data_IF_528665462288
#
_entry.id   IF_528665462288
#
_cell.length_a   1.000
_cell.length_b   1.000
_cell.length_c   1.000
_cell.angle_alpha   90.00
_cell.angle_beta   90.00
_cell.angle_gamma   90.00
#
_symmetry.space_group_name_H-M   'P 1'
#
loop_
_entity.id
_entity.type
_entity.pdbx_description
1 polymer ?
#
# COMPACT_ATOMS: atom_id res chain seq x y z
N UNK A 1 -10.14 -7.86 -19.13
CA UNK A 1 -9.41 -7.18 -17.88
C UNK A 1 -8.61 -8.56 -17.51
N UNK A 2 -7.19 -8.85 -17.63
CA UNK A 2 -6.81 -10.27 -16.96
C UNK A 2 -6.22 -10.00 -15.93
N UNK A 3 -6.38 -10.38 -14.67
CA UNK A 3 -5.96 -10.42 -13.39
C UNK A 3 -5.21 -11.56 -12.84
N UNK A 4 -3.76 -11.21 -12.51
CA UNK A 4 -2.52 -12.49 -12.19
C UNK A 4 -3.19 -12.50 -10.22
N UNK A 5 -2.88 -13.82 -10.14
CA UNK A 5 -2.86 -14.28 -8.88
C UNK A 5 -1.74 -13.59 -7.99
N UNK A 6 -0.58 -12.49 -8.70
CA UNK A 6 0.11 -11.78 -8.19
C UNK A 6 -0.99 -10.71 -7.86
N UNK A 7 -2.00 -10.12 -8.23
CA UNK A 7 -2.43 -9.01 -8.04
C UNK A 7 -3.87 -9.29 -7.09
N UNK A 8 -4.06 -11.15 -6.62
CA UNK A 8 -4.86 -10.81 -5.68
C UNK A 8 -4.01 -11.17 -4.37
N UNK A 9 -3.01 -12.06 -4.40
CA UNK A 9 -2.24 -11.78 -3.15
C UNK A 9 -1.49 -11.37 -3.48
N UNK A 10 -0.67 -9.82 -2.45
CA UNK A 10 0.13 -9.09 -2.57
C UNK A 10 0.49 -9.32 -0.95
N UNK A 11 1.70 -9.48 -0.66
CA UNK A 11 2.69 -9.48 0.37
C UNK A 11 2.52 -7.45 1.15
N UNK A 12 2.27 -7.19 2.12
CA UNK A 12 1.78 -6.07 2.70
C UNK A 12 1.88 -6.05 4.55
N UNK A 13 1.61 -4.92 4.80
CA UNK A 13 2.08 -4.64 6.61
C UNK A 13 -0.31 -5.08 7.02
N UNK A 14 -0.49 -5.60 8.10
CA UNK A 14 -1.61 -5.19 8.49
C UNK A 14 -1.72 -3.60 9.89
N UNK A 15 -3.12 -3.54 9.56
CA UNK A 15 -4.30 -4.09 10.08
C UNK A 15 -5.31 -3.99 8.45
N UNK A 16 -4.77 -3.16 8.10
CA UNK A 16 -5.55 -2.73 6.88
C UNK A 16 -4.77 -2.78 5.01
N UNK A 17 -5.65 -3.23 3.94
CA UNK A 17 -5.05 -2.83 2.46
C UNK A 17 -5.06 -1.35 1.89
N UNK A 18 -6.59 -0.52 2.36
CA UNK A 18 -7.22 0.55 2.38
C UNK A 18 -6.58 1.29 2.86
N UNK A 19 -6.36 1.00 4.53
CA UNK A 19 -6.21 2.04 5.46
C UNK A 19 -4.66 2.27 5.99
N UNK A 20 -4.11 1.13 5.55
CA UNK A 20 -2.52 0.76 5.82
C UNK A 20 -1.39 0.84 4.48
N UNK A 21 -1.65 -0.38 3.55
CA UNK A 21 -1.24 -0.37 2.69
C UNK A 21 -0.92 0.25 2.06
N UNK A 22 -2.45 1.17 1.22
CA UNK A 22 -2.63 1.96 0.35
C UNK A 22 -2.13 3.45 1.07
N UNK A 23 -2.24 3.62 2.48
CA UNK A 23 -1.49 5.36 2.64
C UNK A 23 0.29 4.79 2.90
N UNK A 24 0.77 4.04 2.79
CA UNK A 24 2.04 3.88 2.67
C UNK A 24 2.24 3.96 1.65
N UNK A 25 1.99 3.71 0.52
CA UNK A 25 2.40 3.30 -1.00
C UNK A 25 1.92 4.52 -1.46
N UNK A 26 1.40 5.32 -0.93
CA UNK A 26 0.52 6.65 -1.52
C UNK A 26 1.80 7.88 -1.29
N UNK A 27 2.13 7.50 0.24
CA UNK A 27 3.16 8.22 0.52
C UNK A 27 4.67 7.86 0.19
N UNK A 28 4.79 7.02 0.15
CA UNK A 28 6.08 6.43 -1.01
C UNK A 28 6.26 7.03 -2.34
N UNK A 29 4.98 7.04 -2.87
CA UNK A 29 4.95 7.10 -4.97
C UNK A 29 4.92 8.77 -4.69
N UNK A 30 4.79 9.73 -3.35
CA UNK A 30 4.66 11.28 -3.63
C UNK A 30 6.49 11.14 -3.35
N UNK A 31 7.03 10.26 -2.67
CA UNK A 31 8.52 10.92 -2.25
C UNK A 31 9.15 10.41 -3.12
N UNK A 32 8.51 9.21 -4.21
CA UNK A 32 9.83 8.89 -5.29
C UNK A 32 9.37 9.80 -6.20
N UNK A 33 8.74 10.69 -6.18
CA UNK A 33 8.37 11.45 -7.52
C UNK A 33 8.92 13.07 -7.10
N UNK A 34 8.87 13.33 -6.09
CA UNK A 34 9.52 14.42 -5.28
C UNK A 34 10.99 14.49 -5.46
N UNK A 35 11.74 13.26 -5.07
CA UNK A 35 12.91 13.04 -5.28
C UNK A 35 13.65 12.81 -6.55
N UNK A 36 12.75 13.02 -7.53
CA UNK A 36 12.75 13.14 -8.74
C UNK A 36 12.82 14.70 -9.27
N UNK A 37 12.61 15.19 -8.55
CA UNK A 37 12.66 16.52 -8.64
C UNK A 37 14.36 17.26 -8.51
N UNK A 38 14.12 18.62 -8.77
CA UNK A 38 15.44 19.33 -9.09
C UNK A 38 15.30 19.74 -7.86
N UNK A 39 14.62 19.88 -7.07
CA UNK A 39 13.83 20.87 -5.86
C UNK A 39 13.71 19.52 -4.45
N UNK A 40 14.54 18.34 -4.69
CA UNK A 40 14.14 17.61 -3.64
C UNK A 40 15.08 18.24 -2.60
N UNK A 41 16.09 18.58 -2.44
CA UNK A 41 17.15 19.20 -1.09
C UNK A 41 16.87 20.07 -0.75
N UNK A 42 15.36 21.09 -1.05
CA UNK A 42 15.07 22.24 -0.62
C UNK A 42 13.78 21.58 0.18
N UNK A 43 13.53 20.80 0.15
CA UNK A 43 11.93 20.36 1.09
C UNK A 43 12.04 20.37 2.05
N UNK A 44 11.59 20.93 3.16
CA UNK A 44 11.63 20.87 4.88
C UNK A 44 10.54 20.81 5.10
N UNK A 45 9.13 20.70 4.59
CA UNK A 45 8.27 20.47 5.49
C UNK A 45 7.68 19.33 4.33
N UNK A 46 6.76 17.85 4.46
CA UNK A 46 5.83 17.55 3.85
C UNK A 46 4.17 17.48 5.01
N UNK A 47 3.66 17.66 4.31
CA UNK A 47 1.77 17.55 4.56
C UNK A 47 1.19 16.64 4.38
N UNK A 48 0.41 15.93 5.19
CA UNK A 48 -0.59 14.83 4.62
C UNK A 48 -2.02 14.56 5.19
N UNK A 49 -2.74 14.91 4.15
CA UNK A 49 -4.25 15.06 4.63
C UNK A 49 -5.20 13.78 3.98
N UNK A 50 -5.53 12.87 4.88
CA UNK A 50 -6.50 12.37 4.99
C UNK A 50 -8.14 12.24 4.78
N UNK A 51 -8.71 11.99 3.72
CA UNK A 51 -10.08 12.39 3.79
C UNK A 51 -11.20 11.09 3.73
N UNK A 52 -12.53 11.44 4.13
CA UNK A 52 -13.38 10.80 3.92
C UNK A 52 -13.36 9.59 4.73
N UNK A 53 -13.83 8.04 4.28
CA UNK A 53 -13.47 7.28 5.23
C UNK A 53 -12.44 7.18 6.01
N UNK A 54 -11.00 7.46 5.25
CA UNK A 54 -9.65 7.47 5.58
C UNK A 54 -9.39 8.02 6.81
N UNK A 55 -9.88 9.32 6.79
CA UNK A 55 -9.61 10.55 7.57
C UNK A 55 -10.66 9.91 9.00
N UNK A 56 -11.48 9.68 8.56
CA UNK A 56 -12.56 8.82 9.79
C UNK A 56 -12.17 7.93 10.55
N UNK A 57 -11.72 6.52 10.17
CA UNK A 57 -11.01 5.76 11.07
C UNK A 57 -9.75 5.54 10.63
N UNK A 58 -8.99 5.64 9.84
CA UNK A 58 -7.21 5.48 9.73
C UNK A 58 -6.03 5.52 10.82
N UNK A 59 -7.00 6.48 11.85
CA UNK A 59 -6.11 6.30 13.16
C UNK A 59 -6.06 5.09 14.06
N UNK A 60 -7.46 4.16 13.75
CA UNK A 60 -7.33 2.95 14.15
C UNK A 60 -6.75 1.90 13.37
N UNK A 61 -6.49 2.14 12.26
CA UNK A 61 -6.20 1.20 11.26
C UNK A 61 -4.33 1.51 11.27
N UNK A 62 -3.75 2.44 11.90
CA UNK A 62 -2.49 2.44 12.06
C UNK A 62 -1.94 3.55 10.51
N UNK A 63 -2.71 4.17 10.16
CA UNK A 63 -2.48 4.96 8.90
C UNK A 63 -1.34 6.47 9.56
N UNK A 64 -1.51 6.78 10.32
CA UNK A 64 -0.44 7.75 10.78
C UNK A 64 0.95 7.20 10.69
N UNK A 65 1.40 6.00 11.11
CA UNK A 65 2.18 4.77 11.16
C UNK A 65 2.91 4.68 9.85
N UNK A 66 1.79 4.13 9.39
CA UNK A 66 2.08 4.05 7.60
C UNK A 66 2.73 4.89 6.90
N UNK A 67 1.57 6.43 7.06
CA UNK A 67 2.66 7.11 6.14
C UNK A 67 3.62 7.48 6.41
N UNK A 68 4.21 7.98 8.03
CA UNK A 68 5.60 8.26 8.35
C UNK A 68 6.82 7.31 7.28
N UNK A 69 6.17 6.01 7.55
CA UNK A 69 7.21 4.89 7.23
C UNK A 69 7.20 5.10 5.59
N UNK A 70 6.24 4.97 4.94
CA UNK A 70 6.12 5.31 3.40
C UNK A 70 7.02 6.73 2.82
N UNK A 71 7.07 7.92 3.64
CA UNK A 71 7.87 9.12 3.57
C UNK A 71 9.28 8.93 4.21
N UNK A 72 9.23 7.63 4.54
CA UNK A 72 10.88 7.68 4.86
C UNK A 72 11.66 6.51 3.81
N UNK A 73 10.89 6.26 2.68
CA UNK A 73 11.05 5.71 1.41
C UNK A 73 10.67 3.95 1.44
N UNK A 74 10.09 3.66 2.58
CA UNK A 74 9.45 2.00 2.86
C UNK A 74 8.71 1.94 2.31
N UNK A 75 8.57 0.38 1.57
CA UNK A 75 7.62 0.11 1.18
C UNK A 75 6.89 -1.39 1.83
N UNK A 76 5.49 -1.60 1.79
CA UNK A 76 4.35 -2.34 3.03
C UNK A 76 5.32 -4.06 2.70
N UNK A 77 5.84 -4.45 1.32
CA UNK A 77 6.38 -5.78 0.74
C UNK A 77 7.77 -6.07 1.59
N UNK A 78 8.58 -5.07 1.45
CA UNK A 78 9.97 -5.45 2.27
C UNK A 78 10.26 -4.78 3.55
N UNK A 79 9.47 -3.72 4.44
CA UNK A 79 9.37 -3.29 5.74
C UNK A 79 9.55 -4.37 6.34
N UNK A 80 10.57 -4.40 7.98
CA UNK A 80 10.66 -5.00 8.91
C UNK A 80 9.24 -4.34 9.24
N UNK A 81 8.68 -5.00 9.85
CA UNK A 81 7.42 -4.71 10.57
C UNK A 81 7.65 -4.60 11.93
N UNK A 82 9.07 -5.30 12.62
CA UNK A 82 9.18 -5.09 14.17
C UNK A 82 9.56 -4.22 14.38
N UNK A 83 10.31 -3.05 13.27
CA UNK A 83 10.74 -1.59 13.57
C UNK A 83 9.82 -0.79 13.84
N UNK A 84 8.52 -0.93 13.04
CA UNK A 84 7.62 0.19 12.73
C UNK A 84 7.58 0.92 13.86
N UNK A 85 7.06 0.16 15.13
CA UNK A 85 6.34 1.21 16.46
C UNK A 85 8.14 1.81 17.03
N UNK A 86 9.28 1.48 17.26
CA UNK A 86 10.41 1.94 17.39
C UNK A 86 10.28 3.27 16.99
N UNK A 87 10.32 3.22 15.33
CA UNK A 87 10.86 4.14 14.42
C UNK A 87 9.78 5.45 14.43
N UNK A 88 8.07 4.67 14.87
CA UNK A 88 7.32 6.30 14.59
C UNK A 88 7.42 6.87 15.83
N UNK A 89 7.74 5.98 16.99
CA UNK A 89 7.97 6.33 18.39
C UNK A 89 9.20 7.59 18.49
N UNK A 90 10.50 7.24 17.79
CA UNK A 90 11.27 7.92 17.39
C UNK A 90 11.24 9.46 16.69
N UNK A 91 10.30 9.27 15.54
CA UNK A 91 9.87 10.32 14.38
C UNK A 91 9.19 10.99 15.61
N UNK A 92 8.10 10.70 16.18
CA UNK A 92 7.40 11.62 17.15
C UNK A 92 8.40 11.69 18.52
N UNK A 93 8.95 11.88 19.22
CA UNK A 93 9.93 12.05 20.38
C UNK A 93 10.88 12.95 20.13
N UNK A 94 11.30 12.80 17.94
CA UNK A 94 12.59 13.99 18.06
C UNK A 94 11.67 15.21 16.86
N UNK A 95 10.69 15.11 16.70
CA UNK A 95 10.04 15.74 15.73
C UNK A 95 10.55 16.22 14.61
N UNK A 96 11.08 15.34 13.71
CA UNK A 96 12.31 14.84 12.52
C UNK A 96 11.51 13.71 11.87
N UNK A 97 11.47 13.27 10.50
CA UNK A 97 11.52 12.09 10.19
C UNK A 97 12.50 12.35 8.98
N UNK A 98 13.44 10.94 8.86
CA UNK A 98 14.03 11.05 7.22
C UNK A 98 13.90 10.53 5.83
N UNK A 99 13.47 11.57 5.33
CA UNK A 99 12.68 11.88 3.88
C UNK A 99 13.55 11.24 3.29
N UNK A 100 12.25 9.96 2.46
CA UNK A 100 13.14 8.88 1.35
C UNK A 100 14.56 8.27 1.92
N UNK A 101 14.58 8.54 3.49
CA UNK A 101 16.15 7.55 4.16
C UNK A 101 17.37 8.25 3.80
N UNK A 102 17.16 9.45 3.31
CA UNK A 102 18.34 10.49 2.88
C UNK A 102 18.44 11.86 3.72
N UNK A 103 17.81 12.60 4.08
CA UNK A 103 17.80 13.50 4.88
C UNK A 103 17.02 13.84 5.56
N UNK A 104 16.88 14.63 6.78
CA UNK A 104 16.09 14.90 7.98
C UNK A 104 15.48 16.04 8.06
N UNK A 105 14.61 16.28 7.75
CA UNK A 105 13.42 17.37 8.00
C UNK A 105 12.64 17.25 9.37
N UNK A 106 12.15 18.59 9.49
CA UNK A 106 11.30 18.43 10.96
C UNK A 106 9.66 18.06 10.62
N UNK A 107 9.17 17.37 11.55
CA UNK A 107 7.54 16.72 11.57
C UNK A 107 7.01 16.96 12.57
N UNK A 108 5.86 17.07 12.83
CA UNK A 108 5.27 17.37 13.80
C UNK A 108 4.01 16.51 12.66
N UNK A 109 3.49 15.24 13.86
CA UNK A 109 1.96 14.50 13.79
C UNK A 109 0.94 15.39 13.45
N UNK A 110 0.58 16.23 14.28
CA UNK A 110 -0.56 16.84 14.34
C UNK A 110 -0.37 18.17 13.46
N UNK A 111 0.89 18.57 13.03
CA UNK A 111 0.62 19.52 12.16
C UNK A 111 0.47 19.16 11.14
N UNK A 112 1.27 18.41 10.47
CA UNK A 112 1.71 17.51 9.43
C UNK A 112 0.72 16.22 8.60
N UNK A 113 -0.06 15.57 9.59
CA UNK A 113 -0.73 14.76 9.44
C UNK A 113 -1.96 15.12 10.11
N UNK A 114 -3.14 15.48 8.93
CA UNK A 114 -4.12 15.58 8.81
C UNK A 114 -5.43 14.90 8.83
N UNK A 115 -6.21 14.60 9.75
CA UNK A 115 -7.43 13.41 9.38
C UNK A 115 -8.89 14.10 9.39
N UNK A 116 -9.37 14.63 8.22
CA UNK A 116 -10.29 15.25 7.77
C UNK A 116 -11.88 14.01 7.68
N UNK A 117 -12.12 14.36 8.94
CA UNK A 117 -13.60 13.12 9.39
C UNK A 117 -14.71 13.55 8.36
N UNK A 118 -14.68 15.07 8.01
CA UNK A 118 -16.07 15.40 7.64
C UNK A 118 -15.87 15.68 6.15
N UNK A 119 -14.78 15.86 5.55
CA UNK A 119 -14.55 16.52 3.93
C UNK A 119 -14.04 15.37 3.23
N UNK A 120 -14.49 15.19 2.12
CA UNK A 120 -14.43 14.58 0.84
C UNK A 120 -13.56 14.58 0.09
N UNK A 121 -13.03 14.28 -1.10
CA UNK A 121 -12.40 14.54 -2.30
C UNK A 121 -13.23 13.62 -3.25
N UNK A 122 -13.59 14.25 -4.64
CA UNK A 122 -14.43 13.82 -5.16
C UNK A 122 -14.55 12.25 -5.86
N UNK A 123 -13.48 12.05 -5.88
CA UNK A 123 -13.45 10.56 -6.60
C UNK A 123 -13.43 9.09 -5.98
N UNK A 124 -12.93 9.35 -4.39
CA UNK A 124 -13.38 8.04 -3.67
C UNK A 124 -13.05 8.24 -2.74
N UNK A 125 -13.52 7.87 -1.17
CA UNK A 125 -13.96 7.81 -0.02
C UNK A 125 -12.68 7.60 1.04
N UNK A 126 -11.77 6.75 0.26
CA UNK A 126 -10.48 6.83 1.02
C UNK A 126 -9.54 7.76 -0.07
N UNK A 127 -9.47 9.35 0.04
CA UNK A 127 -8.97 10.24 -0.64
C UNK A 127 -7.59 10.71 0.26
N UNK A 128 -6.39 11.06 -0.33
CA UNK A 128 -5.09 11.24 0.23
C UNK A 128 -4.46 12.69 -0.41
N UNK A 129 -4.46 13.50 0.33
CA UNK A 129 -3.40 14.77 -0.38
C UNK A 129 -1.84 15.21 0.24
N UNK A 130 -1.32 14.91 -0.69
CA UNK A 130 0.56 15.37 -0.24
C UNK A 130 0.79 16.45 -0.43
N UNK A 131 1.35 17.34 0.31
CA UNK A 131 2.51 18.50 -0.31
C UNK A 131 3.87 18.49 0.39
N UNK A 132 4.55 18.95 -1.00
CA UNK A 132 5.67 19.08 -0.04
C UNK A 132 6.08 20.60 -0.22
N UNK A 133 7.00 21.27 0.67
CA UNK A 133 7.03 22.57 0.98
C UNK A 133 8.45 23.03 1.36
N UNK A 134 9.34 24.02 0.35
CA UNK A 134 10.56 24.78 0.72
C UNK A 134 10.26 25.14 2.09
N UNK A 135 11.43 26.38 2.71
CA UNK A 135 11.71 27.35 4.02
C UNK A 135 10.83 28.19 3.99
N UNK A 136 11.07 28.75 2.70
CA UNK A 136 9.67 30.02 2.99
C UNK A 136 7.92 29.95 2.76
N UNK A 137 8.04 28.37 2.96
CA UNK A 137 6.45 27.86 2.51
C UNK A 137 5.95 27.75 1.23
N UNK A 138 6.39 28.00 0.13
CA UNK A 138 6.12 27.83 -0.86
C UNK A 138 5.72 26.33 -1.28
N UNK A 139 4.74 26.10 -1.77
CA UNK A 139 4.67 24.76 -2.47
C UNK A 139 5.43 24.20 -3.59
N UNK A 140 6.67 23.10 -3.61
CA UNK A 140 7.12 22.79 -4.39
C UNK A 140 6.75 21.68 -5.31
N UNK A 141 5.67 21.23 -4.30
CA UNK A 141 4.80 19.65 -5.24
C UNK A 141 3.72 19.18 -4.35
N UNK A 142 2.86 18.99 -5.25
CA UNK A 142 1.19 18.48 -4.02
C UNK A 142 0.64 17.24 -5.53
N UNK A 143 0.20 16.42 -4.89
CA UNK A 143 -0.38 15.24 -5.53
C UNK A 143 -1.87 14.21 -4.75
N UNK A 144 -2.46 14.06 -5.30
CA UNK A 144 -3.54 13.58 -4.62
C UNK A 144 -3.95 11.89 -4.89
N UNK A 145 -4.26 11.10 -4.06
CA UNK A 145 -4.46 9.76 -4.34
C UNK A 145 -5.79 9.06 -3.51
N UNK A 146 -5.98 7.87 -4.36
CA UNK A 146 -6.74 7.14 -3.88
C UNK A 146 -6.99 5.68 -3.41
N UNK A 147 -6.64 5.43 -2.42
CA UNK A 147 -6.88 3.99 -2.29
C UNK A 147 -8.29 3.19 -2.31
N UNK A 148 -8.09 2.61 -3.32
CA UNK A 148 -9.40 1.37 -4.37
C UNK A 148 -9.82 0.64 -3.87
N UNK A 149 -9.07 -0.14 -3.11
CA UNK A 149 -9.54 -1.53 -2.00
C UNK A 149 -7.88 -2.77 -2.72
N UNK A 150 -7.75 -3.61 -1.85
CA UNK A 150 -7.00 -4.66 -2.12
C UNK A 150 -5.35 -4.23 -2.31
N UNK A 151 -5.13 -3.05 -1.68
CA UNK A 151 -3.81 -2.28 -1.60
C UNK A 151 -3.56 -1.65 -2.83
N UNK A 152 -4.42 -1.13 -3.97
CA UNK A 152 -3.98 -0.25 -4.82
C UNK A 152 -4.19 0.97 -4.76
N UNK A 153 -3.87 1.90 -5.51
CA UNK A 153 -3.55 3.14 -4.93
C UNK A 153 -3.46 3.91 -6.50
N UNK A 154 -4.61 5.30 -6.51
CA UNK A 154 -4.48 5.39 -7.95
C UNK A 154 -4.07 6.81 -7.39
N UNK A 155 -3.54 7.43 -8.26
CA UNK A 155 -3.00 9.00 -8.79
C UNK A 155 -4.06 9.58 -9.17
N UNK A 156 -4.77 10.76 -8.58
CA UNK A 156 -6.01 12.19 -9.51
C UNK A 156 -5.52 12.45 -10.74
N UNK A 157 -4.51 12.73 -10.99
CA UNK A 157 -3.87 12.73 -12.31
C UNK A 157 -4.02 11.44 -13.21
N UNK A 158 -3.75 10.20 -12.78
CA UNK A 158 -4.53 9.09 -12.86
C UNK A 158 -5.36 8.47 -13.42
N UNK A 159 -6.32 9.30 -12.59
CA UNK A 159 -7.57 8.69 -12.25
C UNK A 159 -8.73 9.62 -13.32
N UNK A 160 -8.29 10.88 -13.61
CA UNK A 160 -9.40 11.66 -14.46
C UNK A 160 -8.92 10.67 -16.17
N UNK A 161 -7.94 9.69 -15.93
CA UNK A 161 -7.66 8.87 -16.94
C UNK A 161 -8.22 8.14 -16.41
N UNK A 162 -9.54 7.22 -17.26
CA UNK A 162 -9.80 5.80 -16.33
C UNK A 162 -8.41 4.84 -16.53
N UNK A 163 -8.04 4.77 -15.53
CA UNK A 163 -6.44 3.57 -15.20
C UNK A 163 -6.96 2.84 -13.95
N UNK A 164 -7.77 1.81 -14.25
CA UNK A 164 -7.24 1.20 -13.64
C UNK A 164 -6.69 0.40 -15.16
N UNK A 165 -5.06 0.18 -14.73
CA UNK A 165 -4.18 0.28 -16.03
C UNK A 165 -4.66 -1.36 -16.53
N UNK A 166 -5.24 -0.88 -17.59
CA UNK A 166 -6.13 -2.22 -18.66
C UNK A 166 -5.10 -2.78 -18.58
N UNK A 167 -4.92 -4.08 -17.87
CA UNK A 167 -3.40 -5.35 -18.11
C UNK A 167 -4.24 -5.67 -19.68
N UNK A 168 -3.71 -5.48 -20.93
CA UNK A 168 -4.40 -5.73 -22.18
C UNK A 168 -3.29 -6.82 -22.22
N UNK A 169 -2.41 -7.39 -22.04
CA UNK A 169 -1.90 -8.75 -22.05
C UNK A 169 -2.84 -9.84 -22.49
N UNK A 170 -2.83 -10.26 -23.67
CA UNK A 170 -3.24 -11.69 -24.39
C UNK A 170 -3.15 -12.93 -23.44
N UNK A 171 -3.63 -13.37 -23.04
CA UNK A 171 -3.60 -14.42 -22.09
C UNK A 171 -4.41 -15.66 -23.39
N UNK A 172 -3.57 -16.75 -23.11
CA UNK A 172 -4.21 -18.44 -23.84
C UNK A 172 -5.64 -18.85 -23.99
N UNK A 173 -6.28 -18.58 -22.53
CA UNK A 173 -7.16 -18.94 -22.31
C UNK A 173 -8.47 -17.80 -21.17
N UNK A 174 -8.83 -16.92 -21.97
CA UNK A 174 -9.80 -16.00 -21.54
C UNK A 174 -10.71 -16.00 -20.63
N UNK A 175 -11.15 -16.40 -19.47
CA UNK A 175 -12.92 -16.39 -19.10
C UNK A 175 -13.41 -15.37 -18.53
N UNK A 176 -14.89 -14.73 -18.62
CA UNK A 176 -15.70 -13.97 -17.88
C UNK A 176 -16.53 -14.80 -16.94
N UNK A 177 -16.94 -15.97 -17.05
CA UNK A 177 -17.90 -16.83 -15.88
C UNK A 177 -17.24 -18.12 -15.50
N UNK A 178 -17.61 -18.53 -14.32
CA UNK A 178 -17.50 -19.79 -14.33
C UNK A 178 -18.02 -21.24 -15.56
N UNK A 179 -18.98 -20.37 -16.03
CA UNK A 179 -19.30 -21.53 -17.20
C UNK A 179 -18.33 -21.11 -18.45
N UNK A 180 -17.70 -20.38 -18.57
CA UNK A 180 -16.52 -20.32 -19.63
C UNK A 180 -15.43 -21.20 -19.28
N UNK A 181 -14.82 -20.81 -17.96
CA UNK A 181 -13.98 -21.37 -17.44
C UNK A 181 -14.00 -23.01 -17.61
N UNK A 182 -14.75 -23.63 -16.94
CA UNK A 182 -15.54 -25.21 -16.75
C UNK A 182 -15.67 -25.55 -18.79
N UNK A 183 -15.76 -24.83 -19.62
CA UNK A 183 -16.10 -24.92 -21.10
C UNK A 183 -14.56 -25.27 -21.43
N UNK A 184 -13.83 -23.81 -21.42
CA UNK A 184 -12.38 -24.69 -21.50
C UNK A 184 -11.45 -25.48 -20.97
N UNK A 185 -11.58 -25.99 -19.78
CA UNK A 185 -11.00 -27.08 -19.04
C UNK A 185 -11.80 -28.29 -19.62
N UNK A 186 -12.95 -28.45 -20.17
CA UNK A 186 -13.36 -29.69 -20.85
C UNK A 186 -12.90 -29.56 -22.50
N UNK A 187 -12.32 -28.25 -23.03
CA UNK A 187 -12.13 -28.35 -24.43
C UNK A 187 -10.73 -28.74 -24.12
N UNK A 188 -9.12 -28.37 -23.03
CA UNK A 188 -8.15 -28.15 -23.32
C UNK A 188 -8.17 -29.75 -22.79
N UNK A 189 -8.78 -30.29 -21.71
CA UNK A 189 -8.11 -30.89 -20.91
C UNK A 189 -7.62 -30.96 -19.68
N UNK A 190 -7.40 -29.46 -19.50
CA UNK A 190 -6.50 -28.91 -18.21
C UNK A 190 -7.39 -28.98 -17.52
N UNK A 191 -6.70 -29.14 -15.58
CA UNK A 191 -7.54 -28.35 -14.65
C UNK A 191 -7.66 -27.20 -14.23
N UNK A 192 -8.06 -26.52 -13.67
CA UNK A 192 -8.75 -24.92 -13.51
C UNK A 192 -6.86 -24.37 -13.07
N UNK A 193 -5.79 -25.84 -12.27
CA UNK A 193 -4.62 -24.73 -11.96
C UNK A 193 -3.81 -24.50 -13.17
N UNK A 194 -3.90 -25.54 -13.85
CA UNK A 194 -2.84 -26.17 -15.54
C UNK A 194 -3.62 -24.75 -16.16
N UNK A 195 -4.47 -24.42 -16.76
CA UNK A 195 -5.22 -23.72 -16.97
C UNK A 195 -5.20 -21.95 -16.98
N UNK A 196 -4.92 -22.14 -15.24
CA UNK A 196 -4.02 -20.81 -14.87
C UNK A 196 -2.47 -20.42 -14.91
N UNK A 197 -2.34 -21.54 -14.63
CA UNK A 197 -0.55 -21.61 -14.70
C UNK A 197 -0.09 -21.43 -16.51
N UNK A 198 -0.77 -21.61 -17.61
CA UNK A 198 -0.99 -21.13 -18.66
C UNK A 198 -1.10 -19.58 -19.08
N UNK A 199 -2.36 -18.74 -18.25
CA UNK A 199 -1.90 -17.92 -18.30
C UNK A 199 -1.19 -16.68 -17.68
N UNK A 200 -0.38 -17.33 -16.46
CA UNK A 200 0.33 -16.67 -15.73
C UNK A 200 1.87 -16.49 -16.42
N UNK A 201 1.90 -17.76 -17.90
CA UNK A 201 2.98 -17.45 -18.08
C UNK A 201 3.17 -16.53 -19.62
N UNK A 202 2.00 -15.89 -19.74
CA UNK A 202 1.34 -14.81 -20.58
C UNK A 202 2.40 -13.59 -20.12
N UNK A 203 2.46 -13.24 -18.60
CA UNK A 203 3.44 -12.43 -17.97
C UNK A 203 4.64 -12.88 -17.42
N UNK A 204 4.79 -13.55 -16.93
CA UNK A 204 6.56 -13.90 -16.86
C UNK A 204 6.82 -15.59 -16.82
N UNK A 205 8.46 -16.14 -16.77
CA UNK A 205 8.71 -17.06 -16.61
C UNK A 205 7.80 -18.28 -15.58
N UNK A 206 8.34 -19.55 -15.72
CA UNK A 206 8.01 -20.51 -15.06
C UNK A 206 8.29 -20.13 -13.60
N UNK A 207 9.84 -19.84 -13.77
CA UNK A 207 11.00 -19.48 -12.69
C UNK A 207 10.46 -18.33 -11.93
N UNK A 208 10.08 -17.67 -12.69
CA UNK A 208 9.84 -16.17 -12.12
C UNK A 208 8.17 -16.51 -10.97
N UNK A 209 7.42 -17.41 -11.87
CA UNK A 209 6.09 -17.63 -11.41
C UNK A 209 6.06 -18.58 -9.90
N UNK A 210 7.24 -19.85 -9.76
CA UNK A 210 7.41 -20.38 -8.71
C UNK A 210 7.99 -19.40 -7.93
N UNK A 211 8.52 -19.09 -8.17
CA UNK A 211 9.71 -17.89 -6.83
C UNK A 211 8.73 -16.92 -6.30
N UNK A 212 8.05 -16.26 -7.06
CA UNK A 212 7.04 -15.85 -6.20
C UNK A 212 5.73 -15.91 -5.88
N UNK A 213 5.04 -17.36 -5.77
CA UNK A 213 4.65 -18.22 -5.20
C UNK A 213 5.05 -18.10 -3.98
N UNK A 214 6.45 -18.43 -4.69
CA UNK A 214 7.05 -19.29 -2.94
C UNK A 214 7.43 -18.49 -1.86
N UNK A 215 7.48 -17.53 -2.35
CA UNK A 215 7.31 -15.91 -1.24
C UNK A 215 6.33 -15.64 -0.73
N UNK A 216 5.09 -15.92 -1.57
CA UNK A 216 3.84 -15.32 -0.38
C UNK A 216 3.93 -16.78 0.25
N UNK A 217 4.08 -18.09 0.00
CA UNK A 217 3.55 -18.95 0.75
C UNK A 217 5.07 -18.56 2.01
N UNK A 218 5.74 -18.53 1.94
CA UNK A 218 6.66 -18.19 2.94
C UNK A 218 6.48 -17.20 3.61
N UNK A 219 5.91 -15.92 3.64
CA UNK A 219 5.26 -14.98 4.45
C UNK A 219 4.04 -15.26 5.10
N UNK A 220 3.21 -15.98 4.07
CA UNK A 220 2.12 -16.70 5.26
C UNK A 220 2.53 -17.80 6.40
N UNK A 221 3.50 -18.60 5.97
CA UNK A 221 3.97 -19.41 7.34
C UNK A 221 4.73 -18.67 8.49
N UNK A 222 5.36 -17.50 7.73
CA UNK A 222 6.07 -16.57 8.86
C UNK A 222 5.36 -16.12 9.61
N UNK A 223 3.99 -15.67 9.07
CA UNK A 223 2.63 -14.84 9.86
C UNK A 223 1.89 -15.65 10.57
N UNK A 224 1.71 -16.73 10.64
CA UNK A 224 1.49 -17.76 11.00
C UNK A 224 2.07 -17.84 12.70
N UNK A 225 3.62 -18.01 12.52
CA UNK A 225 4.36 -18.07 13.43
C UNK A 225 4.85 -17.43 14.28
N UNK A 226 4.07 -15.98 13.69
CA UNK A 226 4.48 -15.10 14.53
C UNK A 226 3.20 -14.31 15.35
N UNK A 227 1.76 -15.30 14.59
CA UNK A 227 0.79 -15.51 15.53
C UNK A 227 0.77 -16.07 16.62
N UNK A 228 1.21 -17.68 16.46
CA UNK A 228 1.63 -18.49 17.39
C UNK A 228 2.20 -18.10 18.82
N UNK A 229 3.33 -17.26 18.17
CA UNK A 229 4.66 -17.01 19.48
C UNK A 229 4.46 -15.63 19.92
N UNK A 230 3.83 -14.41 19.38
CA UNK A 230 3.50 -12.86 19.64
C UNK A 230 2.36 -13.19 20.99
N UNK A 231 2.95 -12.74 22.24
CA UNK A 231 1.81 -12.43 23.37
C UNK A 231 1.13 -11.79 23.66
N UNK A 232 0.03 -11.26 24.29
CA UNK A 232 -0.40 -9.66 24.63
C UNK A 232 -1.83 -9.51 24.00
N UNK A 233 -2.16 -8.41 24.22
CA UNK A 233 -3.23 -7.67 24.16
C UNK A 233 -3.46 -6.74 22.88
N UNK A 234 -4.15 -7.00 21.85
CA UNK A 234 -4.69 -6.59 20.29
C UNK A 234 -4.56 -4.81 20.72
N UNK A 235 -3.97 -4.11 19.84
CA UNK A 235 -4.07 -2.22 20.03
C UNK A 235 -5.47 -1.97 19.68
N UNK A 236 -5.95 -1.10 20.07
CA UNK A 236 -7.48 -0.62 19.42
C UNK A 236 -8.24 0.08 20.74
N UNK A 237 -7.99 -0.40 21.75
CA UNK A 237 -8.61 -0.15 22.99
C UNK A 237 -10.01 -1.20 23.54
N UNK A 238 -9.73 -1.75 22.74
CA UNK A 238 -11.00 -3.07 23.10
C UNK A 238 -10.07 -4.13 24.10
N UNK A 239 -9.24 -4.33 24.54
CA UNK A 239 -8.39 -4.58 25.59
C UNK A 239 -8.60 -6.11 25.01
N UNK A 240 -8.38 -6.45 24.17
CA UNK A 240 -8.63 -8.24 23.61
C UNK A 240 -7.23 -9.34 23.73
N UNK A 241 -7.56 -9.86 24.07
CA UNK A 241 -6.54 -10.65 24.60
C UNK A 241 -5.81 -11.63 23.28
N UNK A 242 -4.68 -11.71 22.37
CA UNK A 242 -4.48 -12.68 21.82
C UNK A 242 -4.85 -14.17 22.25
N UNK A 243 -5.00 -15.09 21.03
CA UNK A 243 -4.94 -16.72 21.97
C UNK A 243 -4.82 -17.39 21.37
N UNK A 244 -3.68 -16.97 19.77
CA UNK A 244 -3.11 -18.17 19.19
C UNK A 244 -1.92 -18.69 19.52
N UNK A 245 -1.50 -17.66 20.64
CA UNK A 245 0.29 -18.53 21.90
C UNK A 245 -0.64 -19.13 22.66
#
# INVERSE_FOLDING_TARGET
>A
MSISVFDLFKIGIGPSSSHTVGPMCAAHGFIKGLRDSAEFGSVVRVKAEMYGSLGATGKGHGTPGAVMMGLEGELPETIDVRSIDRRVEGILSNGKIMLAGEYSIKYSQKNDLVLHRKKSLPYHPNGMKFSAFDADKNLIQERVYYSVGGGFVVDEAAASADCIIEDNTSIPYPFDSAHDLLALCDKTGLTISQLMWENELAWRSEEEINLNLFKIWSAMQECVDNGVSTRGILPGGLKVKRRAS
#
